data_IF_830704678491
#
_entry.id   IF_830704678491
#
_cell.length_a   1.000
_cell.length_b   1.000
_cell.length_c   1.000
_cell.angle_alpha   90.00
_cell.angle_beta   90.00
_cell.angle_gamma   90.00
#
_symmetry.space_group_name_H-M   'P 1'
#
loop_
_entity.id
_entity.type
_entity.pdbx_description
1 polymer ?
#
# COMPACT_ATOMS: atom_id res chain seq x y z
N UNK A 1 13.69 -1.17 -11.81
CA UNK A 1 14.61 -1.55 -10.46
C UNK A 1 14.82 -0.61 -9.96
N UNK A 2 14.19 0.12 -8.95
CA UNK A 2 14.15 1.66 -8.27
C UNK A 2 16.02 2.03 -8.27
N UNK A 3 16.43 2.15 -9.53
CA UNK A 3 17.92 3.39 -9.69
C UNK A 3 17.76 4.14 -9.78
N UNK A 4 16.53 4.69 -10.59
CA UNK A 4 15.45 5.87 -11.23
C UNK A 4 15.34 6.92 -9.87
N UNK A 5 15.44 8.09 -10.57
CA UNK A 5 15.51 9.20 -9.54
C UNK A 5 13.92 9.67 -10.20
N UNK A 6 12.37 10.10 -8.90
CA UNK A 6 11.39 10.99 -9.28
C UNK A 6 11.80 12.11 -10.01
N UNK A 7 10.85 12.38 -10.75
CA UNK A 7 10.93 13.80 -11.45
C UNK A 7 9.37 14.15 -11.48
N UNK A 8 8.89 14.89 -10.56
CA UNK A 8 7.84 16.09 -10.69
C UNK A 8 7.61 16.41 -12.26
N UNK A 9 8.62 16.82 -12.97
CA UNK A 9 8.54 17.49 -14.44
C UNK A 9 7.91 16.17 -15.39
N UNK A 10 8.49 14.96 -15.57
CA UNK A 10 8.40 14.35 -16.02
C UNK A 10 7.33 13.29 -15.86
N UNK A 11 7.21 13.47 -14.44
CA UNK A 11 5.18 12.75 -13.91
C UNK A 11 4.36 13.53 -14.22
N UNK A 12 4.51 15.04 -14.76
CA UNK A 12 3.50 16.06 -14.74
C UNK A 12 3.60 15.76 -16.63
N UNK A 13 4.64 15.65 -17.46
CA UNK A 13 4.64 15.58 -18.65
C UNK A 13 3.74 14.27 -19.09
N UNK A 14 4.20 13.92 -18.29
CA UNK A 14 3.24 12.42 -18.62
C UNK A 14 1.80 12.36 -18.73
N UNK A 15 1.29 12.53 -17.25
CA UNK A 15 -0.21 13.51 -17.00
C UNK A 15 -0.71 14.00 -17.99
N UNK A 16 0.16 15.11 -18.82
CA UNK A 16 -0.97 16.01 -19.80
C UNK A 16 -0.68 15.09 -21.11
N UNK A 17 0.09 14.35 -21.34
CA UNK A 17 0.08 12.99 -22.69
C UNK A 17 -0.98 12.74 -22.33
N UNK A 18 -1.21 11.68 -21.62
CA UNK A 18 -2.54 11.08 -21.35
C UNK A 18 -3.95 11.42 -21.32
N UNK A 19 -3.92 12.82 -20.82
CA UNK A 19 -4.94 13.79 -20.91
C UNK A 19 -5.29 14.29 -22.64
N UNK A 20 -4.02 14.49 -23.26
CA UNK A 20 -4.22 14.98 -24.61
C UNK A 20 -4.88 13.64 -25.56
N UNK A 21 -4.14 12.20 -25.50
CA UNK A 21 -4.52 11.09 -25.72
C UNK A 21 -5.89 10.60 -25.72
N UNK A 22 -6.29 10.79 -24.41
CA UNK A 22 -7.35 10.45 -23.81
C UNK A 22 -7.07 9.13 -23.38
N UNK A 23 -5.90 8.49 -23.32
CA UNK A 23 -5.30 7.68 -22.15
C UNK A 23 -5.73 6.94 -20.82
N UNK A 24 -6.44 6.09 -20.74
CA UNK A 24 -6.33 5.29 -19.41
C UNK A 24 -5.06 5.48 -18.49
N UNK A 25 -4.92 5.90 -17.56
CA UNK A 25 -3.63 5.35 -16.31
C UNK A 25 -3.37 3.61 -16.53
N UNK A 26 -4.79 3.48 -16.31
CA UNK A 26 -5.05 1.84 -16.40
C UNK A 26 -4.80 1.42 -17.71
N UNK A 27 -3.67 1.55 -18.20
CA UNK A 27 -3.64 1.12 -19.45
C UNK A 27 -3.92 -0.54 -19.87
N UNK A 28 -3.37 -1.33 -18.98
CA UNK A 28 -3.43 -3.08 -18.46
C UNK A 28 -5.05 -3.55 -18.83
N UNK A 29 -5.62 -2.81 -17.61
CA UNK A 29 -7.03 -3.39 -17.11
C UNK A 29 -8.17 -2.65 -18.70
N UNK A 30 -7.93 -1.29 -19.66
CA UNK A 30 -8.20 -1.27 -21.05
C UNK A 30 -8.10 -2.12 -21.93
N UNK A 31 -7.06 -2.85 -21.87
CA UNK A 31 -6.09 -4.32 -22.73
C UNK A 31 -6.91 -5.34 -22.36
N UNK A 32 -7.06 -5.92 -20.90
CA UNK A 32 -7.39 -6.55 -20.48
C UNK A 32 -9.44 -6.77 -20.79
N UNK A 33 -10.30 -5.78 -20.40
CA UNK A 33 -11.41 -5.55 -20.89
C UNK A 33 -11.62 -5.86 -22.37
N UNK A 34 -10.76 -5.21 -22.83
CA UNK A 34 -10.94 -4.84 -24.76
C UNK A 34 -11.29 -6.59 -25.11
N UNK A 35 -9.89 -7.30 -24.44
CA UNK A 35 -9.63 -8.53 -25.36
C UNK A 35 -10.08 -9.53 -24.47
N UNK A 36 -11.14 -9.57 -23.36
CA UNK A 36 -11.95 -10.57 -22.48
C UNK A 36 -10.61 -11.21 -21.65
N UNK A 37 -8.78 -11.09 -21.92
CA UNK A 37 -8.52 -12.23 -21.31
C UNK A 37 -7.98 -12.05 -19.99
N UNK A 38 -8.59 -12.50 -19.35
CA UNK A 38 -8.29 -12.48 -17.85
C UNK A 38 -7.16 -12.83 -17.44
N UNK A 39 -6.00 -12.44 -17.00
CA UNK A 39 -4.50 -12.65 -16.42
C UNK A 39 -3.99 -11.45 -16.30
N UNK A 40 -3.46 -12.16 -15.11
CA UNK A 40 -2.00 -11.32 -14.97
C UNK A 40 -1.30 -10.74 -15.86
N UNK A 41 -0.77 -9.28 -15.56
CA UNK A 41 0.15 -8.56 -15.89
C UNK A 41 1.55 -9.37 -15.99
N UNK A 42 2.20 -9.97 -16.90
CA UNK A 42 3.63 -10.88 -16.40
C UNK A 42 4.63 -10.30 -15.61
N UNK A 43 4.30 -8.47 -15.73
CA UNK A 43 5.88 -8.31 -14.56
C UNK A 43 4.60 -7.99 -13.20
N UNK A 44 3.85 -8.30 -13.17
CA UNK A 44 3.24 -8.04 -11.93
C UNK A 44 2.73 -10.07 -11.35
N UNK A 45 3.12 -10.60 -11.80
CA UNK A 45 3.27 -11.88 -11.78
C UNK A 45 3.69 -12.88 -10.34
N UNK A 46 3.06 -13.04 -8.99
CA UNK A 46 3.63 -13.30 -8.57
C UNK A 46 4.48 -14.29 -8.26
N UNK A 47 4.08 -15.12 -9.00
CA UNK A 47 4.82 -16.94 -9.15
C UNK A 47 6.29 -16.91 -9.50
N UNK A 48 6.35 -17.91 -8.40
CA UNK A 48 8.16 -18.04 -8.11
C UNK A 48 8.93 -16.63 -8.23
N UNK A 49 8.95 -15.55 -8.01
CA UNK A 49 9.46 -14.35 -7.97
C UNK A 49 9.91 -13.73 -6.20
N UNK A 50 10.98 -13.38 -6.46
CA UNK A 50 11.23 -12.19 -5.47
C UNK A 50 10.95 -11.05 -5.53
N UNK A 51 10.48 -9.92 -5.18
CA UNK A 51 10.46 -8.94 -5.14
C UNK A 51 11.29 -7.79 -4.04
N UNK A 52 11.78 -7.29 -5.06
CA UNK A 52 13.43 -6.71 -4.62
C UNK A 52 13.88 -4.98 -4.43
N UNK A 53 13.23 -4.48 -3.28
CA UNK A 53 14.47 -3.30 -2.78
C UNK A 53 15.64 -2.97 -2.43
N UNK A 54 16.42 -2.86 -2.84
CA UNK A 54 17.76 -3.04 -3.27
C UNK A 54 18.42 -1.76 -3.02
N UNK A 55 19.59 -1.17 -2.48
CA UNK A 55 20.54 -0.41 -2.36
C UNK A 55 21.37 -0.30 -3.55
N UNK A 56 21.75 1.41 -4.40
CA UNK A 56 22.11 1.60 -5.05
C UNK A 56 23.49 2.78 -5.13
N UNK A 57 23.86 3.01 -6.29
CA UNK A 57 24.63 4.22 -5.95
C UNK A 57 23.84 5.52 -5.92
N UNK A 58 22.62 5.41 -6.51
CA UNK A 58 21.64 6.17 -6.65
C UNK A 58 20.57 6.48 -5.12
N UNK A 59 20.69 5.05 -4.46
CA UNK A 59 20.01 4.94 -3.28
C UNK A 59 20.21 4.31 -2.49
N UNK A 60 21.73 4.61 -1.61
CA UNK A 60 22.59 3.92 -0.92
C UNK A 60 21.63 3.58 0.37
N UNK A 61 20.80 4.07 0.82
CA UNK A 61 19.73 3.77 2.12
C UNK A 61 18.50 3.67 2.01
N UNK A 62 18.52 2.43 0.70
CA UNK A 62 16.69 2.19 0.15
C UNK A 62 15.89 2.28 1.34
N UNK A 63 14.87 2.26 1.34
CA UNK A 63 13.08 2.14 2.38
C UNK A 63 12.58 1.79 1.84
N UNK A 64 11.77 0.48 1.86
CA UNK A 64 10.77 -0.37 1.01
C UNK A 64 9.49 -0.02 1.69
N UNK A 65 8.77 0.32 0.85
CA UNK A 65 7.37 0.76 0.95
C UNK A 65 6.52 -0.17 -0.09
N UNK A 66 5.41 -0.98 0.63
CA UNK A 66 4.30 -1.80 -0.29
C UNK A 66 3.03 -1.07 -0.05
N UNK A 67 2.29 -0.70 -0.85
CA UNK A 67 1.21 -0.21 -0.95
C UNK A 67 0.05 -1.33 -2.13
N UNK A 68 -0.60 -2.08 -0.98
CA UNK A 68 -1.25 -3.36 -1.81
C UNK A 68 -3.47 -2.23 -1.75
N UNK A 69 -4.03 -2.64 -2.91
CA UNK A 69 -5.27 -2.07 -3.25
C UNK A 69 -5.93 -3.84 -2.94
N UNK A 70 -7.00 -3.57 -2.46
CA UNK A 70 -8.19 -4.38 -2.75
C UNK A 70 -8.33 -3.20 -4.17
N UNK A 71 -8.92 -4.72 -5.08
CA UNK A 71 -9.78 -4.52 -6.53
C UNK A 71 -10.76 -4.93 -6.99
N UNK A 72 -11.39 -4.99 -5.61
CA UNK A 72 -12.46 -5.97 -5.81
C UNK A 72 -13.52 -4.32 -6.24
N UNK A 73 -15.12 -5.21 -6.52
CA UNK A 73 -16.00 -4.06 -6.94
C UNK A 73 -16.51 -2.89 -6.39
N UNK A 74 -16.34 -2.62 -5.04
CA UNK A 74 -16.43 -1.75 -4.20
C UNK A 74 -15.11 -0.80 -3.99
N UNK A 75 -14.13 -1.00 -4.56
CA UNK A 75 -12.79 -0.81 -4.04
C UNK A 75 -12.15 -0.01 -5.85
N UNK A 76 -12.47 -0.34 -6.73
CA UNK A 76 -11.97 -0.05 -7.86
C UNK A 76 -11.51 1.36 -8.16
N UNK A 77 -12.30 2.52 -7.45
CA UNK A 77 -11.39 3.64 -7.43
C UNK A 77 -10.54 4.31 -7.11
N UNK A 78 -10.25 3.51 -6.04
CA UNK A 78 -9.30 3.69 -4.82
C UNK A 78 -7.88 3.71 -5.49
N UNK A 79 -7.55 2.91 -5.88
CA UNK A 79 -5.99 2.91 -7.12
C UNK A 79 -6.02 4.31 -7.95
N UNK A 80 -7.13 4.62 -8.69
CA UNK A 80 -7.58 5.71 -9.49
C UNK A 80 -7.17 7.04 -8.94
N UNK A 81 -7.68 6.85 -7.66
CA UNK A 81 -7.44 8.10 -6.96
C UNK A 81 -5.74 8.47 -6.64
N UNK A 82 -5.28 7.45 -5.89
CA UNK A 82 -3.84 7.64 -5.74
C UNK A 82 -3.02 8.04 -6.50
N UNK A 83 -3.40 6.97 -7.62
CA UNK A 83 -2.04 7.51 -9.48
C UNK A 83 -2.32 9.21 -9.49
N UNK A 84 -3.55 9.74 -9.44
CA UNK A 84 -3.57 10.99 -9.71
C UNK A 84 -2.46 11.58 -8.23
N UNK A 85 -2.46 11.50 -7.16
CA UNK A 85 -1.67 12.27 -5.90
C UNK A 85 -0.35 10.94 -5.83
N UNK A 86 -0.22 10.33 -6.74
CA UNK A 86 1.58 9.46 -6.48
C UNK A 86 2.32 10.66 -6.29
N UNK A 87 2.27 11.70 -7.47
CA UNK A 87 3.56 12.98 -7.46
C UNK A 87 3.37 13.58 -6.11
N UNK A 88 2.14 13.82 -5.64
CA UNK A 88 2.71 14.62 -4.28
C UNK A 88 3.20 13.76 -3.01
N UNK A 89 2.74 12.30 -3.31
CA UNK A 89 3.04 11.64 -2.39
C UNK A 89 4.86 11.74 -2.22
N UNK A 90 4.98 11.44 -3.24
CA UNK A 90 6.46 11.46 -3.41
C UNK A 90 7.15 12.74 -3.37
N UNK A 91 6.43 13.86 -3.72
CA UNK A 91 7.36 15.08 -3.70
C UNK A 91 7.44 15.00 -1.90
N UNK A 92 6.15 15.13 -0.83
CA UNK A 92 6.07 14.46 0.56
C UNK A 92 7.32 14.25 1.23
N UNK A 93 7.35 12.42 0.47
CA UNK A 93 8.17 11.55 1.04
C UNK A 93 9.81 12.35 1.05
N UNK A 94 10.13 12.29 -0.32
CA UNK A 94 11.97 12.75 -1.01
C UNK A 94 11.88 14.68 -0.27
N UNK A 95 11.18 15.65 -0.82
CA UNK A 95 11.37 17.04 -0.53
C UNK A 95 10.94 17.37 0.98
N UNK A 96 10.06 16.94 1.67
CA UNK A 96 10.41 16.86 2.91
C UNK A 96 11.04 16.23 3.84
N UNK A 97 11.48 14.99 3.06
CA UNK A 97 13.21 14.80 3.60
C UNK A 97 12.09 13.48 4.52
N UNK A 98 10.65 12.71 5.12
CA UNK A 98 10.81 11.66 5.53
C UNK A 98 11.59 10.64 5.43
N UNK A 99 11.38 10.54 4.01
CA UNK A 99 12.65 9.30 3.54
C UNK A 99 13.38 9.69 2.69
N UNK A 100 14.72 9.19 2.74
CA UNK A 100 15.55 9.79 1.50
C UNK A 100 15.66 8.93 0.75
N UNK A 101 15.29 7.88 0.60
CA UNK A 101 15.28 6.58 -0.48
C UNK A 101 14.33 6.17 -0.65
N UNK A 102 12.78 6.25 -0.89
CA UNK A 102 12.06 5.71 -1.02
C UNK A 102 11.80 4.57 -2.02
N UNK A 103 11.43 3.24 -1.62
CA UNK A 103 10.92 2.47 -3.12
C UNK A 103 9.66 2.34 -3.21
N UNK A 104 9.20 2.25 -4.08
CA UNK A 104 7.33 2.12 -3.71
C UNK A 104 7.15 0.69 -4.54
N UNK A 105 6.76 0.08 -4.06
CA UNK A 105 5.65 -1.19 -4.88
C UNK A 105 4.35 -1.09 -4.44
N UNK A 106 3.44 -1.11 -5.38
CA UNK A 106 2.18 -1.57 -5.80
C UNK A 106 1.92 -2.85 -6.31
N UNK A 107 1.02 -3.06 -5.43
CA UNK A 107 0.25 -4.54 -5.54
C UNK A 107 -1.41 -4.16 -5.60
N UNK A 108 -2.22 -5.29 -6.31
CA UNK A 108 -3.64 -5.31 -5.92
C UNK A 108 -4.07 -6.77 -5.57
N UNK A 109 -4.99 -6.75 -4.78
CA UNK A 109 -5.25 -7.91 -4.06
C UNK A 109 -7.26 -8.21 -4.78
N UNK A 110 -7.79 -9.53 -4.61
CA UNK A 110 -9.11 -9.63 -4.86
C UNK A 110 -9.30 -11.12 -3.88
N UNK A 111 -10.76 -11.85 -4.48
CA UNK A 111 -10.57 -12.98 -3.57
C UNK A 111 -10.33 -14.04 -4.36
N UNK A 112 -9.53 -14.93 -4.18
CA UNK A 112 -8.23 -15.73 -4.82
C UNK A 112 -9.67 -17.38 -4.73
N UNK A 113 -10.88 -17.06 -3.94
CA UNK A 113 -11.38 -18.00 -4.34
C UNK A 113 -12.87 -18.26 -5.56
N UNK A 114 -13.05 -16.89 -6.21
CA UNK A 114 -13.98 -16.26 -7.53
C UNK A 114 -13.53 -15.69 -8.23
N UNK A 115 -11.98 -14.74 -8.05
CA UNK A 115 -11.36 -14.09 -9.23
C UNK A 115 -10.84 -15.06 -9.80
N UNK A 116 -10.48 -14.17 -11.24
CA UNK A 116 -9.25 -15.00 -12.08
C UNK A 116 -7.67 -14.32 -11.89
N UNK A 117 -7.41 -13.00 -11.53
CA UNK A 117 -6.21 -12.20 -11.17
C UNK A 117 -6.48 -11.84 -9.27
N UNK A 118 -6.22 -13.03 -8.82
CA UNK A 118 -6.81 -12.45 -7.12
C UNK A 118 -5.75 -11.74 -6.59
N UNK A 119 -4.29 -11.80 -7.02
CA UNK A 119 -3.03 -11.11 -6.71
C UNK A 119 -1.70 -10.93 -7.83
N UNK A 120 -1.38 -9.76 -7.51
CA UNK A 120 -1.29 -9.21 -8.24
C UNK A 120 -0.02 -7.68 -7.79
N UNK A 121 1.10 -8.39 -8.08
CA UNK A 121 2.21 -7.42 -7.18
C UNK A 121 3.29 -7.17 -7.89
N UNK A 122 3.59 -5.84 -8.64
CA UNK A 122 4.73 -5.38 -8.84
C UNK A 122 5.98 -5.36 -8.51
N UNK A 123 6.74 -4.33 -8.56
CA UNK A 123 8.36 -4.22 -8.22
C UNK A 123 8.08 -3.08 -7.67
N UNK A 124 9.38 -3.29 -6.70
CA UNK A 124 9.85 -1.86 -5.99
C UNK A 124 10.64 -0.87 -6.81
N UNK A 125 9.90 0.33 -6.99
CA UNK A 125 10.48 1.55 -7.45
C UNK A 125 10.59 2.72 -7.43
N UNK A 126 11.66 3.50 -7.53
CA UNK A 126 12.16 4.33 -7.03
C UNK A 126 11.64 6.17 -8.05
N UNK A 127 11.07 5.73 -9.24
CA UNK A 127 11.22 6.87 -10.56
C UNK A 127 9.91 6.80 -10.75
N UNK A 128 9.68 7.31 -12.23
CA UNK A 128 8.21 7.21 -13.04
C UNK A 128 7.83 5.86 -13.51
N UNK A 129 9.04 4.92 -12.78
CA UNK A 129 8.25 3.34 -13.26
C UNK A 129 7.25 3.05 -12.60
N UNK A 130 6.90 3.81 -11.05
CA UNK A 130 6.07 3.46 -10.37
C UNK A 130 4.66 3.95 -11.06
N UNK A 131 4.62 4.95 -11.81
CA UNK A 131 3.30 5.19 -12.58
C UNK A 131 3.09 4.12 -13.60
N UNK A 132 4.31 3.74 -14.06
CA UNK A 132 3.93 2.42 -15.00
C UNK A 132 3.41 1.21 -14.61
N UNK A 133 4.10 0.87 -13.20
CA UNK A 133 3.97 -0.40 -12.14
C UNK A 133 2.05 -0.35 -12.09
N UNK A 134 1.88 1.08 -11.72
CA UNK A 134 -0.14 1.22 -11.63
C UNK A 134 -0.58 0.93 -12.37
N UNK A 135 -0.13 1.40 -13.78
CA UNK A 135 -0.97 1.14 -14.75
C UNK A 135 -1.04 0.03 -15.37
N UNK A 136 -0.06 -1.04 -14.90
CA UNK A 136 -0.21 -2.59 -15.01
C UNK A 136 -1.35 -3.12 -14.10
N UNK A 137 -2.14 -3.13 -13.35
CA UNK A 137 -3.11 -3.43 -12.28
C UNK A 137 -4.18 -3.90 -13.26
N UNK A 138 -4.70 -4.75 -13.14
CA UNK A 138 -6.15 -5.05 -13.62
C UNK A 138 -6.77 -5.04 -12.49
N UNK A 139 -7.66 -4.21 -12.42
CA UNK A 139 -8.92 -3.86 -11.68
C UNK A 139 -10.21 -4.91 -11.94
N UNK A 140 -9.94 -6.00 -11.58
CA UNK A 140 -11.09 -7.02 -11.93
C UNK A 140 -12.44 -6.50 -11.71
N UNK A 141 -12.45 -6.40 -10.49
CA UNK A 141 -14.35 -5.67 -9.86
C UNK A 141 -14.99 -6.73 -9.54
N UNK A 142 -14.17 -7.51 -9.24
CA UNK A 142 -15.08 -8.72 -8.71
C UNK A 142 -14.96 -9.05 -7.61
N UNK A 143 -15.13 -9.79 -6.50
CA UNK A 143 -15.20 -10.26 -4.87
C UNK A 143 -16.33 -11.10 -4.77
N UNK A 144 -16.14 -11.87 -3.76
CA UNK A 144 -17.07 -12.82 -3.13
C UNK A 144 -18.19 -12.10 -1.88
N UNK A 145 -19.41 -12.74 -2.45
CA UNK A 145 -20.23 -12.55 -1.70
C UNK A 145 -20.54 -12.94 -0.27
N UNK A 146 -18.78 -12.92 0.73
CA UNK A 146 -19.00 -13.63 1.78
C UNK A 146 -18.21 -12.40 2.81
N UNK A 147 -18.05 -11.31 1.95
CA UNK A 147 -17.17 -9.72 2.93
C UNK A 147 -16.07 -10.78 3.52
N UNK A 148 -15.23 -11.18 2.34
CA UNK A 148 -13.94 -11.30 3.03
C UNK A 148 -13.47 -11.82 1.51
N UNK A 149 -11.82 -10.93 1.72
CA UNK A 149 -11.01 -10.99 0.16
C UNK A 149 -9.55 -11.53 0.57
N UNK A 150 -8.50 -12.28 -0.06
CA UNK A 150 -7.24 -13.02 -0.03
C UNK A 150 -6.35 -12.00 0.69
N UNK A 151 -6.69 -11.13 1.38
CA UNK A 151 -5.11 -9.96 2.05
C UNK A 151 -4.29 -11.31 2.90
N UNK A 152 -4.44 -12.44 2.88
CA UNK A 152 -3.48 -12.86 3.85
C UNK A 152 -2.63 -13.82 2.74
N UNK A 153 -3.35 -13.40 1.64
CA UNK A 153 -1.60 -14.04 0.27
C UNK A 153 -0.75 -12.86 -0.02
N UNK A 154 -1.14 -11.57 0.35
CA UNK A 154 -0.28 -10.94 -0.09
C UNK A 154 0.63 -10.16 1.26
N UNK A 155 0.23 -10.61 2.30
CA UNK A 155 1.00 -10.84 3.88
C UNK A 155 1.95 -11.77 3.74
N UNK A 156 1.40 -12.80 3.16
CA UNK A 156 2.13 -13.90 3.15
C UNK A 156 3.69 -13.61 2.38
N UNK A 157 3.47 -13.06 0.64
CA UNK A 157 4.43 -12.49 -0.22
C UNK A 157 4.92 -11.54 0.41
N UNK A 158 4.91 -10.74 1.11
CA UNK A 158 5.87 -9.24 1.41
C UNK A 158 6.41 -10.12 2.60
N UNK A 159 5.88 -10.91 3.40
CA UNK A 159 6.28 -11.91 4.36
C UNK A 159 7.47 -12.34 3.91
N UNK A 160 8.06 -13.16 2.72
CA UNK A 160 8.92 -14.35 2.40
C UNK A 160 8.89 -14.28 1.47
N UNK A 161 8.59 -13.51 0.46
CA UNK A 161 9.05 -13.09 -1.04
C UNK A 161 9.03 -11.70 -1.80
N UNK A 162 9.66 -11.52 -0.34
CA UNK A 162 10.27 -9.78 -0.82
C UNK A 162 12.18 -9.85 -0.20
N UNK A 163 12.58 -9.16 -0.33
CA UNK A 163 13.68 -9.01 0.29
C UNK A 163 14.47 -7.20 0.08
N UNK A 164 14.50 -6.89 0.97
CA UNK A 164 14.40 -5.70 1.24
C UNK A 164 16.07 -4.88 2.11
N UNK A 165 16.49 -4.66 1.53
CA UNK A 165 18.38 -3.87 2.13
C UNK A 165 17.83 -3.04 3.10
N UNK A 166 16.74 -2.26 3.62
CA UNK A 166 16.29 -1.60 4.61
C UNK A 166 16.27 -2.81 5.73
N UNK A 167 15.73 -3.24 5.79
CA UNK A 167 15.51 -4.87 6.37
C UNK A 167 16.78 -5.94 7.15
N UNK A 168 17.42 -6.17 5.95
CA UNK A 168 18.20 -7.71 5.93
C UNK A 168 20.03 -6.68 6.01
N UNK A 169 19.79 -5.79 5.40
CA UNK A 169 21.44 -4.46 5.34
C UNK A 169 21.65 -4.03 7.28
N UNK A 170 20.09 -2.90 7.56
CA UNK A 170 20.25 -1.88 8.37
C UNK A 170 19.46 -2.59 10.08
N UNK A 171 18.65 -3.63 9.74
CA UNK A 171 17.69 -3.63 10.95
C UNK A 171 16.00 -3.21 11.05
N UNK A 172 15.82 -2.31 9.47
CA UNK A 172 15.02 -0.92 9.57
C UNK A 172 13.98 -2.06 8.93
N UNK A 173 12.82 -1.69 9.43
CA UNK A 173 11.51 -2.35 8.95
C UNK A 173 10.96 -1.16 8.08
N UNK A 174 10.46 -1.68 6.96
CA UNK A 174 10.16 -1.04 5.61
C UNK A 174 8.32 -0.81 6.22
N UNK A 175 7.68 -0.55 5.01
CA UNK A 175 6.33 0.15 5.29
C UNK A 175 5.72 -0.68 4.66
N UNK A 176 4.53 -1.21 5.11
CA UNK A 176 3.00 -1.83 4.34
C UNK A 176 1.66 -1.28 4.47
N UNK A 177 1.07 -1.10 3.29
CA UNK A 177 0.01 -0.24 3.32
C UNK A 177 -1.04 -1.11 3.03
N UNK A 178 -1.47 -1.58 3.51
CA UNK A 178 -3.04 -2.46 2.74
C UNK A 178 -4.27 -1.80 3.20
N UNK A 179 -5.32 -1.51 1.50
CA UNK A 179 -6.18 -0.57 1.30
C UNK A 179 -7.42 -1.57 0.73
N UNK A 180 -8.32 -1.66 1.71
CA UNK A 180 -9.31 -2.53 1.80
C UNK A 180 -10.78 -2.70 2.63
N UNK A 181 -12.12 -2.78 2.46
CA UNK A 181 -12.95 -2.74 3.05
C UNK A 181 -13.75 -4.04 3.50
N UNK A 182 -13.15 -5.44 3.36
CA UNK A 182 -13.67 -6.77 3.58
C UNK A 182 -12.98 -6.91 4.59
N UNK A 183 -12.84 -8.55 5.11
CA UNK A 183 -12.42 -9.21 6.60
C UNK A 183 -10.73 -9.94 5.42
N UNK A 184 -10.19 -10.58 6.29
CA UNK A 184 -8.96 -11.32 5.60
C UNK A 184 -9.58 -12.33 6.17
N UNK A 185 -9.34 -13.56 4.99
CA UNK A 185 -9.70 -14.98 5.33
C UNK A 185 -8.84 -15.40 6.73
N UNK A 186 -9.16 -16.06 7.44
CA UNK A 186 -8.45 -16.47 9.00
C UNK A 186 -7.37 -17.59 8.71
N UNK A 187 -6.81 -18.02 7.24
CA UNK A 187 -5.69 -18.40 6.81
C UNK A 187 -5.15 -18.42 5.72
N UNK A 188 -3.84 -18.59 5.66
CA UNK A 188 -3.39 -18.39 4.20
C UNK A 188 -3.25 -20.30 3.47
N UNK A 189 -3.79 -20.58 2.81
CA UNK A 189 -4.08 -21.49 2.32
C UNK A 189 -3.17 -21.96 1.21
N UNK A 190 -2.62 -23.46 2.05
CA UNK A 190 -1.12 -23.85 1.09
C UNK A 190 -1.02 -23.94 -0.27
N UNK A 191 -2.78 -24.46 -0.94
CA UNK A 191 -2.88 -24.84 -2.73
C UNK A 191 -3.01 -23.50 -3.40
N UNK A 192 -3.55 -22.56 -2.54
CA UNK A 192 -3.52 -20.63 -3.04
C UNK A 192 -1.99 -20.88 -3.15
N UNK A 193 -1.20 -20.71 -2.32
CA UNK A 193 0.43 -20.35 -2.19
C UNK A 193 0.87 -20.76 -2.71
N UNK A 194 0.86 -22.54 -3.53
CA UNK A 194 1.62 -23.28 -4.38
C UNK A 194 0.78 -22.87 -6.04
N UNK A 195 -0.33 -22.43 -5.98
CA UNK A 195 -0.41 -21.82 -7.39
C UNK A 195 -0.49 -20.45 -7.56
N UNK A 196 -0.53 -19.67 -6.77
CA UNK A 196 -0.08 -18.36 -7.00
C UNK A 196 0.87 -17.32 -6.92
N UNK A 197 1.75 -18.67 -5.55
CA UNK A 197 3.10 -17.88 -5.16
C UNK A 197 4.10 -18.77 -6.17
N UNK A 198 3.84 -19.71 -6.26
CA UNK A 198 4.88 -20.87 -6.38
C UNK A 198 5.61 -21.70 -5.15
N UNK A 199 5.15 -21.48 -3.98
CA UNK A 199 5.79 -21.91 -2.54
C UNK A 199 5.19 -22.98 -2.35
N UNK A 200 6.13 -24.14 -1.95
CA UNK A 200 5.60 -25.51 -1.90
C UNK A 200 5.81 -25.43 -0.20
N UNK A 201 4.16 -25.32 0.35
CA UNK A 201 4.11 -25.71 2.00
C UNK A 201 3.48 -27.25 2.41
N UNK A 202 3.49 -27.08 3.72
CA UNK A 202 3.08 -28.50 4.50
C UNK A 202 1.86 -28.65 4.61
N UNK A 203 1.49 -27.05 5.34
CA UNK A 203 0.21 -27.18 6.14
C UNK A 203 -0.28 -25.10 5.88
N UNK A 204 -1.08 -24.99 5.71
CA UNK A 204 -2.13 -23.78 6.15
C UNK A 204 -0.92 -22.86 7.24
N UNK A 205 -1.39 -21.45 7.35
CA UNK A 205 -0.89 -20.72 8.49
C UNK A 205 -2.35 -19.50 8.54
N UNK A 206 -2.40 -19.50 10.21
CA UNK A 206 -3.61 -19.11 10.69
C UNK A 206 -2.83 -17.22 10.39
N UNK A 207 -4.08 -16.30 9.68
CA UNK A 207 -3.70 -14.97 10.02
C UNK A 207 -2.84 -14.48 10.45
N UNK A 208 -3.14 -14.78 11.91
CA UNK A 208 -2.71 -13.75 13.05
C UNK A 208 -1.19 -14.40 13.02
N UNK A 209 -0.52 -15.20 12.80
CA UNK A 209 0.81 -15.70 12.33
C UNK A 209 1.53 -15.17 11.31
N UNK A 210 0.56 -15.21 9.85
CA UNK A 210 1.64 -14.39 8.91
C UNK A 210 1.73 -13.02 9.08
N UNK A 211 0.30 -12.43 10.00
CA UNK A 211 0.73 -10.61 10.62
C UNK A 211 2.16 -10.91 11.37
N UNK A 212 2.48 -11.76 12.42
CA UNK A 212 3.42 -11.41 13.08
C UNK A 212 4.51 -11.74 12.14
N UNK A 213 4.64 -12.32 11.06
CA UNK A 213 5.77 -12.69 10.38
C UNK A 213 6.33 -11.11 9.59
N UNK A 214 5.38 -10.63 9.22
CA UNK A 214 5.42 -9.65 8.22
C UNK A 214 5.53 -8.18 9.12
N UNK A 215 5.15 -8.21 10.51
CA UNK A 215 5.35 -7.31 10.95
C UNK A 215 7.05 -7.24 12.08
N UNK A 216 7.76 -8.46 11.64
CA UNK A 216 8.91 -9.02 11.73
C UNK A 216 9.68 -7.76 11.02
N UNK A 217 9.46 -7.30 9.30
CA UNK A 217 9.75 -6.97 8.53
C UNK A 217 9.43 -5.30 8.19
N UNK A 218 8.43 -5.52 8.64
CA UNK A 218 7.56 -4.12 8.01
C UNK A 218 6.71 -3.85 9.04
N UNK A 219 6.61 -2.42 9.19
CA UNK A 219 5.71 -1.12 10.18
C UNK A 219 4.33 -1.51 9.21
N UNK A 220 3.17 -2.38 9.99
CA UNK A 220 1.89 -2.76 8.79
C UNK A 220 0.81 -1.86 9.42
N UNK A 221 0.60 -1.36 8.37
CA UNK A 221 -0.85 -0.62 8.42
C UNK A 221 -2.16 -1.13 7.63
N UNK A 222 -3.46 -1.00 7.82
CA UNK A 222 -4.68 -1.68 7.34
C UNK A 222 -5.91 -0.01 7.31
N UNK A 223 -5.32 0.36 5.66
CA UNK A 223 -6.78 1.59 5.85
C UNK A 223 -7.82 0.92 5.71
N UNK A 224 -8.56 1.52 6.19
CA UNK A 224 -10.68 1.40 5.56
C UNK A 224 -10.84 2.59 5.28
N UNK A 225 -11.11 2.78 3.51
CA UNK A 225 -12.09 3.54 3.31
C UNK A 225 -13.59 3.79 3.83
N UNK A 226 -14.18 4.55 4.59
CA UNK A 226 -15.32 4.13 5.27
C UNK A 226 -16.46 4.69 4.55
N UNK A 227 -16.27 5.03 2.99
CA UNK A 227 -17.39 5.81 2.00
C UNK A 227 -17.84 4.65 1.56
N UNK A 228 -16.99 3.39 1.60
CA UNK A 228 -17.11 2.28 0.48
C UNK A 228 -18.37 1.20 0.66
N UNK A 229 -18.72 0.11 0.58
CA UNK A 229 -19.76 -0.84 0.67
C UNK A 229 -19.78 -1.20 2.23
N UNK A 230 -18.66 -1.72 2.68
CA UNK A 230 -18.44 -2.35 3.78
C UNK A 230 -17.67 -1.90 4.77
N UNK A 231 -17.19 -0.23 4.24
CA UNK A 231 -16.09 0.36 5.13
C UNK A 231 -16.45 1.10 6.74
N UNK A 232 -17.55 1.14 6.33
CA UNK A 232 -18.96 1.18 7.73
C UNK A 232 -19.09 0.31 8.99
N UNK A 233 -18.86 -1.02 8.50
CA UNK A 233 -19.17 -2.28 9.02
C UNK A 233 -18.54 -2.66 10.00
N UNK A 234 -19.27 -2.49 11.42
CA UNK A 234 -18.62 -3.00 12.85
C UNK A 234 -17.81 -3.98 12.75
N UNK A 235 -18.43 -5.35 12.13
CA UNK A 235 -17.37 -6.53 12.39
C UNK A 235 -16.06 -6.62 11.35
N UNK A 236 -16.38 -5.62 10.39
CA UNK A 236 -14.97 -5.64 9.64
C UNK A 236 -14.07 -5.33 10.36
N UNK A 237 -14.58 -3.84 10.85
CA UNK A 237 -13.58 -2.97 11.52
C UNK A 237 -13.24 -3.41 12.56
N UNK A 238 -14.00 -4.61 13.67
CA UNK A 238 -13.66 -4.56 14.74
C UNK A 238 -12.81 -6.03 14.58
N UNK A 239 -12.62 -6.55 13.59
CA UNK A 239 -11.90 -8.14 13.10
C UNK A 239 -10.55 -7.51 12.61
N UNK A 240 -10.43 -6.30 12.16
CA UNK A 240 -9.21 -5.92 12.00
C UNK A 240 -8.07 -5.00 13.21
N UNK A 241 -9.19 -4.76 13.84
CA UNK A 241 -8.90 -3.75 14.98
C UNK A 241 -8.08 -5.18 15.93
N UNK A 242 -8.76 -6.14 15.88
CA UNK A 242 -8.67 -7.67 17.15
C UNK A 242 -7.40 -7.87 16.45
N UNK A 243 -6.66 -7.63 14.75
CA UNK A 243 -5.63 -8.66 14.19
C UNK A 243 -4.30 -7.11 14.81
N UNK A 244 -4.81 -5.59 14.50
CA UNK A 244 -3.69 -4.59 14.33
C UNK A 244 -3.58 -3.88 15.44
N UNK A 245 -4.62 -3.80 15.89
CA UNK A 245 -5.01 -2.28 17.09
C UNK A 245 -5.24 -1.78 16.54
N UNK A 246 -4.37 -0.21 16.78
CA UNK A 246 -4.20 0.62 16.64
C UNK A 246 -3.75 1.46 14.95
N UNK A 247 -3.26 -0.20 14.67
CA UNK A 247 -2.22 0.29 12.66
C UNK A 247 -3.84 0.29 12.18
N UNK A 248 -5.28 0.05 12.00
CA UNK A 248 -5.99 0.06 11.83
C UNK A 248 -6.20 1.65 11.50
N UNK A 249 -6.30 2.53 10.68
CA UNK A 249 -6.70 3.52 10.03
C UNK A 249 -7.81 3.76 9.72
N UNK A 250 -9.13 4.32 9.73
CA UNK A 250 -10.07 4.65 8.96
C UNK A 250 -10.25 5.64 8.59
N UNK A 251 -10.81 5.88 6.96
CA UNK A 251 -10.40 6.76 6.27
C UNK A 251 -11.83 7.71 5.48
N UNK A 252 -11.99 8.50 5.89
CA UNK A 252 -13.19 9.28 5.77
C UNK A 252 -13.25 9.60 4.66
N UNK A 253 -12.19 9.66 3.71
CA UNK A 253 -12.36 10.58 2.27
C UNK A 253 -10.72 9.63 1.86
N UNK A 254 -11.13 8.58 0.30
CA UNK A 254 -10.59 8.29 0.10
C UNK A 254 -9.27 8.88 -0.62
N UNK A 255 -9.93 10.72 -0.99
CA UNK A 255 -8.77 11.21 -1.49
C UNK A 255 -7.35 11.70 -0.56
N UNK A 256 -7.71 11.29 0.85
CA UNK A 256 -6.53 11.18 1.80
C UNK A 256 -5.63 10.36 1.84
N UNK A 257 -5.66 9.17 1.34
CA UNK A 257 -5.06 7.92 1.41
C UNK A 257 -3.65 8.59 1.40
N UNK A 258 -3.25 9.32 0.41
CA UNK A 258 -1.35 9.91 0.06
C UNK A 258 -1.05 10.48 1.45
N UNK A 259 -2.13 11.64 1.46
CA UNK A 259 -1.90 12.42 3.17
C UNK A 259 -1.60 11.47 4.46
N UNK A 260 -2.44 10.53 4.88
CA UNK A 260 -2.47 9.25 5.60
C UNK A 260 -1.31 8.32 5.36
N UNK A 261 -0.73 7.57 3.96
CA UNK A 261 0.59 7.34 4.23
C UNK A 261 1.41 7.74 4.17
N UNK A 262 1.83 8.85 4.05
CA UNK A 262 2.74 10.37 4.09
C UNK A 262 3.07 10.90 5.60
N UNK A 263 1.92 10.62 6.20
CA UNK A 263 1.78 11.05 7.99
C UNK A 263 2.02 10.18 9.10
N UNK A 264 1.74 8.44 8.52
CA UNK A 264 2.21 7.31 9.16
C UNK A 264 3.41 7.51 9.09
N UNK A 265 4.08 7.48 8.03
CA UNK A 265 5.97 6.96 7.80
C UNK A 265 6.19 8.01 8.10
N UNK A 266 5.85 9.57 8.42
CA UNK A 266 6.00 10.75 9.00
C UNK A 266 6.51 10.52 10.75
N UNK A 267 5.36 9.92 11.24
CA UNK A 267 5.28 9.43 12.44
C UNK A 267 6.14 8.50 13.26
N UNK A 268 6.21 7.33 12.41
CA UNK A 268 7.05 6.15 12.42
C UNK A 268 8.71 6.84 12.73
N UNK A 269 8.95 7.56 11.32
CA UNK A 269 10.59 8.29 11.32
C UNK A 269 10.64 9.43 12.11
N UNK A 270 9.72 9.49 13.08
CA UNK A 270 10.25 11.12 13.95
C UNK A 270 9.92 11.97 12.84
N UNK A 271 9.84 12.37 11.95
CA UNK A 271 10.04 13.68 10.98
C UNK A 271 9.30 14.61 11.55
N UNK A 272 7.88 14.03 11.85
CA UNK A 272 6.87 14.72 12.35
C UNK A 272 6.84 14.77 14.25
N UNK A 273 6.59 15.77 14.77
CA UNK A 273 6.67 15.25 16.34
C UNK A 273 5.32 15.38 17.02
N UNK A 274 4.17 16.17 16.14
CA UNK A 274 2.72 15.54 16.51
C UNK A 274 2.29 15.91 14.87
N UNK A 275 0.75 15.09 15.16
CA UNK A 275 -0.29 15.43 14.39
C UNK A 275 -0.36 16.76 13.10
N UNK A 276 -0.31 17.92 14.49
CA UNK A 276 -0.30 19.02 14.01
C UNK A 276 0.41 19.69 12.84
N UNK A 277 1.73 19.49 13.35
CA UNK A 277 3.07 19.73 12.72
C UNK A 277 3.04 19.33 11.01
N UNK A 278 2.40 17.51 11.12
CA UNK A 278 2.74 17.27 9.85
C UNK A 278 1.20 17.64 8.75
N UNK A 279 0.47 18.32 9.19
CA UNK A 279 -0.90 18.88 8.75
C UNK A 279 -0.30 19.79 8.43
N UNK A 280 0.80 20.59 9.27
CA UNK A 280 1.78 21.94 8.76
C UNK A 280 1.94 21.63 7.51
N UNK A 281 3.16 20.41 7.34
CA UNK A 281 3.70 20.38 6.56
C UNK A 281 3.11 19.96 5.27
N UNK A 282 2.21 19.31 5.44
CA UNK A 282 1.15 19.30 4.27
C UNK A 282 0.73 20.45 3.31
N UNK A 283 -0.06 21.07 4.45
CA UNK A 283 -0.63 22.22 3.85
C UNK A 283 0.14 23.29 3.54
N UNK A 284 1.71 23.45 3.64
CA UNK A 284 2.85 23.89 3.45
C UNK A 284 3.28 23.33 2.08
N UNK A 285 2.77 22.02 1.48
CA UNK A 285 3.20 21.51 0.46
C UNK A 285 2.48 21.53 -0.83
N UNK A 286 1.32 22.45 -0.18
CA UNK A 286 -0.07 22.35 -1.50
C UNK A 286 -1.09 21.49 -1.40
N UNK A 287 -0.70 20.29 -0.04
CA UNK A 287 -2.14 19.44 -0.11
C UNK A 287 -3.50 20.14 0.26
N UNK A 288 -4.78 19.96 0.02
CA UNK A 288 -5.70 20.11 0.29
C UNK A 288 -6.07 20.16 2.19
N UNK A 289 -6.60 21.14 2.46
CA UNK A 289 -6.66 21.48 3.83
C UNK A 289 -7.63 20.16 4.63
N UNK A 290 -9.00 19.72 3.81
CA UNK A 290 -9.79 18.68 4.06
C UNK A 290 -9.28 17.32 4.05
N UNK A 291 -8.33 16.65 3.01
CA UNK A 291 -7.53 16.23 2.92
C UNK A 291 -6.42 15.92 4.44
N UNK A 292 -5.83 16.76 4.50
CA UNK A 292 -4.54 17.10 5.53
C UNK A 292 -5.51 16.51 6.73
N UNK A 293 -7.07 17.01 7.10
CA UNK A 293 -7.38 16.74 8.45
C UNK A 293 -7.91 15.70 8.45
N UNK A 294 -8.45 14.98 7.11
CA UNK A 294 -9.14 13.66 7.75
C UNK A 294 -7.83 12.37 7.65
N UNK A 295 -6.99 12.56 6.81
CA UNK A 295 -5.24 12.04 7.01
C UNK A 295 -5.15 11.85 8.47
N UNK A 296 -4.90 13.41 9.38
CA UNK A 296 -4.92 13.30 11.07
C UNK A 296 -5.90 12.39 11.14
N UNK A 297 -6.97 13.00 11.39
CA UNK A 297 -7.99 12.39 12.08
C UNK A 297 -7.92 10.88 12.31
N UNK A 298 -7.27 9.71 10.88
CA UNK A 298 -6.96 8.81 10.67
C UNK A 298 -6.14 8.42 11.92
N UNK A 299 -5.21 9.04 12.06
CA UNK A 299 -3.91 8.52 12.56
C UNK A 299 -4.15 8.91 14.06
N UNK A 300 -4.77 9.65 14.67
CA UNK A 300 -5.15 10.31 16.28
C UNK A 300 -4.94 8.99 17.34
N UNK A 301 -5.60 7.72 16.95
CA UNK A 301 -5.00 6.45 17.79
C UNK A 301 -4.46 5.90 17.91
N UNK A 302 -3.30 6.10 17.07
CA UNK A 302 -1.95 5.57 16.34
C UNK A 302 -0.90 6.53 17.24
N UNK A 303 -1.26 7.69 17.31
CA UNK A 303 -0.11 8.91 17.48
C UNK A 303 -0.26 8.62 18.95
N UNK A 304 -1.35 8.59 19.37
CA UNK A 304 -1.73 8.91 21.00
C UNK A 304 -1.16 7.69 22.00
N UNK A 305 -0.99 6.83 20.78
CA UNK A 305 -0.26 5.10 21.53
C UNK A 305 1.22 5.28 21.18
N UNK A 306 1.73 5.90 20.61
CA UNK A 306 2.81 5.81 19.79
C UNK A 306 3.63 6.95 20.43
N UNK A 307 3.23 8.25 21.21
CA UNK A 307 3.62 9.80 21.24
C UNK A 307 4.38 9.18 22.37
N UNK A 308 6.08 9.88 22.16
CA UNK A 308 7.00 9.58 22.80
C UNK A 308 6.47 10.09 24.61
N UNK A 309 7.06 9.49 25.14
CA UNK A 309 6.57 9.95 26.88
C UNK A 309 7.12 11.21 27.37
N UNK A 310 7.13 12.16 26.54
CA UNK A 310 7.04 14.03 26.76
C UNK A 310 6.33 14.10 27.96
N UNK A 311 6.16 13.45 28.98
CA UNK A 311 4.72 14.52 30.07
C UNK A 311 4.81 13.76 31.66
N UNK A 312 5.84 13.26 31.86
CA UNK A 312 6.21 12.46 32.86
C UNK A 312 7.51 13.13 33.78
N UNK A 313 7.25 14.33 33.49
CA UNK A 313 8.01 15.52 34.54
C UNK A 313 7.11 14.81 35.62
N UNK A 314 8.02 14.51 36.55
CA UNK A 314 7.91 13.97 37.99
C UNK A 314 7.99 15.36 38.68
N UNK A 315 7.50 15.73 39.75
CA UNK A 315 7.34 16.52 40.78
C UNK A 315 7.48 18.87 40.63
#
# INVERSE_FOLDING_TARGET
>A
MGYSRWSDQAYQQRQHQRHQTRQSAFTYDQQVRNSGNQRVHPQMDPYCVTRESRDSAQHPDSVAIAVIFDVTGSMGNVPRILQTKLGKLMRLLIERGYLAHPQVLFGAVGDAHTDNVPLQIGQFESGLEMDDELGKIYLEGGGGGQVHESYELELYLCARHTAIDCYERRGKKGYLFTIGDEKPYPAVLREQVRTLIGDGRESDIPIAQVIAEVQQRYEYFHIIPTHTAHGRSADVQARWRDLLGERVLLLDDEAAVCETIGLAIGLCEGTIYSLSSGVGDLQSAGYDSTATQTAANALIAYADRHAAPQWRVVA
#
